data_IF_456277256754
#
_entry.id   IF_456277256754
#
_cell.length_a   1.000
_cell.length_b   1.000
_cell.length_c   1.000
_cell.angle_alpha   90.00
_cell.angle_beta   90.00
_cell.angle_gamma   90.00
#
_symmetry.space_group_name_H-M   'P 1'
#
loop_
_entity.id
_entity.type
_entity.pdbx_description
1 polymer ?
#
# COMPACT_ATOMS: atom_id res chain seq x y z
N UNK A 1 -23.03 33.80 15.41
CA UNK A 1 -21.41 33.08 15.58
C UNK A 1 -20.87 32.50 14.88
N UNK A 2 -19.93 32.96 13.65
CA UNK A 2 -18.95 32.28 12.54
C UNK A 2 -17.98 31.57 13.58
N UNK A 3 -18.15 29.99 13.42
CA UNK A 3 -17.79 29.34 13.68
C UNK A 3 -16.14 29.14 13.18
N UNK A 4 -15.12 29.41 13.97
CA UNK A 4 -13.19 29.52 13.31
C UNK A 4 -13.53 28.21 13.01
N UNK A 5 -13.81 27.79 11.65
CA UNK A 5 -12.47 26.30 11.75
C UNK A 5 -11.58 26.11 11.91
N UNK A 6 -10.62 25.21 12.64
CA UNK A 6 -9.26 24.59 13.12
C UNK A 6 -8.80 24.26 11.81
N UNK A 7 -7.51 24.80 11.58
CA UNK A 7 -6.86 24.58 10.50
C UNK A 7 -6.14 23.68 9.73
N UNK A 8 -6.26 22.22 10.34
CA UNK A 8 -6.73 20.94 9.67
C UNK A 8 -8.08 20.67 8.88
N UNK A 9 -9.09 21.30 9.54
CA UNK A 9 -10.65 21.30 9.19
C UNK A 9 -10.34 21.45 7.56
N UNK A 10 -10.07 22.64 7.48
CA UNK A 10 -9.99 23.32 6.33
C UNK A 10 -8.97 22.76 5.30
N UNK A 11 -7.75 21.88 5.58
CA UNK A 11 -7.12 21.24 4.66
C UNK A 11 -7.79 20.32 4.16
N UNK A 12 -8.70 19.35 5.11
CA UNK A 12 -9.12 17.79 4.70
C UNK A 12 -10.25 18.34 4.13
N UNK A 13 -10.83 19.35 3.91
CA UNK A 13 -12.10 20.06 3.09
C UNK A 13 -11.35 20.47 1.56
N UNK A 14 -10.15 20.56 1.72
CA UNK A 14 -9.76 21.16 0.65
C UNK A 14 -9.19 20.38 -0.33
N UNK A 15 -8.43 19.17 0.00
CA UNK A 15 -7.72 18.00 -0.47
C UNK A 15 -9.36 17.21 -1.24
N UNK A 16 -10.47 16.85 -0.26
CA UNK A 16 -11.74 16.49 -1.08
C UNK A 16 -12.03 17.35 -2.21
N UNK A 17 -12.09 19.00 -2.29
CA UNK A 17 -12.51 19.60 -3.10
C UNK A 17 -11.61 19.12 -4.34
N UNK A 18 -10.40 19.41 -4.29
CA UNK A 18 -9.16 19.08 -5.40
C UNK A 18 -9.28 17.68 -5.86
N UNK A 19 -9.66 16.69 -5.48
CA UNK A 19 -9.46 15.21 -5.56
C UNK A 19 -10.86 15.50 -6.59
N UNK A 20 -11.99 16.11 -6.26
CA UNK A 20 -13.30 15.70 -7.30
C UNK A 20 -12.74 16.43 -8.56
N UNK A 21 -12.39 17.56 -8.47
CA UNK A 21 -11.96 18.19 -9.93
C UNK A 21 -11.04 17.59 -10.26
N UNK A 22 -10.30 17.17 -10.07
CA UNK A 22 -9.36 16.23 -10.70
C UNK A 22 -10.02 14.43 -11.52
N UNK A 23 -10.88 14.04 -10.70
CA UNK A 23 -11.74 13.13 -11.25
C UNK A 23 -12.51 13.26 -12.26
N UNK A 24 -13.23 14.28 -12.16
CA UNK A 24 -14.01 15.62 -13.22
C UNK A 24 -13.34 16.01 -14.44
N UNK A 25 -11.87 16.14 -14.31
CA UNK A 25 -11.29 16.74 -15.25
C UNK A 25 -10.86 15.70 -16.28
N UNK A 26 -11.28 14.70 -16.47
CA UNK A 26 -11.05 13.43 -17.72
C UNK A 26 -11.90 12.23 -17.20
N UNK A 27 -12.01 11.41 -18.68
CA UNK A 27 -12.69 10.33 -18.20
C UNK A 27 -12.58 9.18 -18.12
N UNK A 28 -11.02 8.79 -18.10
CA UNK A 28 -9.53 8.22 -17.35
C UNK A 28 -9.77 7.92 -16.08
N UNK A 29 -10.07 9.52 -15.39
CA UNK A 29 -10.07 9.29 -13.50
C UNK A 29 -11.61 9.17 -13.41
N UNK A 30 -12.24 8.89 -13.99
CA UNK A 30 -13.58 9.13 -13.71
C UNK A 30 -13.50 7.06 -13.90
N UNK A 31 -13.42 6.38 -15.14
CA UNK A 31 -13.35 5.04 -15.31
C UNK A 31 -12.22 4.31 -14.16
N UNK A 32 -10.74 5.28 -13.50
CA UNK A 32 -10.44 4.71 -12.64
C UNK A 32 -10.98 4.77 -11.07
N UNK A 33 -11.58 6.11 -10.81
CA UNK A 33 -12.60 6.05 -9.73
C UNK A 33 -13.78 5.39 -9.39
N UNK A 34 -14.19 4.90 -10.65
CA UNK A 34 -15.44 4.39 -10.88
C UNK A 34 -14.89 2.69 -10.23
N UNK A 35 -13.63 2.37 -10.98
CA UNK A 35 -12.85 0.83 -10.91
C UNK A 35 -12.36 1.17 -9.63
N UNK A 36 -12.60 1.79 -8.85
CA UNK A 36 -11.70 1.82 -7.14
C UNK A 36 -12.70 1.53 -6.53
N UNK A 37 -13.96 2.09 -6.94
CA UNK A 37 -15.25 2.06 -5.87
C UNK A 37 -15.56 0.73 -6.06
N UNK A 38 -15.61 -0.08 -6.73
CA UNK A 38 -15.73 -1.66 -7.11
C UNK A 38 -14.84 -2.50 -6.80
N UNK A 39 -13.67 -1.84 -6.67
CA UNK A 39 -12.65 -2.93 -6.38
C UNK A 39 -12.17 -3.10 -4.58
N UNK A 40 -12.19 -1.70 -4.56
CA UNK A 40 -12.20 -1.08 -2.61
C UNK A 40 -13.35 -0.85 -2.12
N UNK A 41 -14.22 -1.99 -1.44
CA UNK A 41 -15.57 -1.91 -1.02
C UNK A 41 -15.42 -1.27 0.15
N UNK A 42 -14.32 -1.26 0.67
CA UNK A 42 -13.77 -1.22 2.41
C UNK A 42 -13.14 0.51 2.15
N UNK A 43 -12.84 1.10 1.60
CA UNK A 43 -12.39 2.68 1.13
C UNK A 43 -13.55 3.47 1.43
N UNK A 44 -12.79 4.13 2.23
CA UNK A 44 -14.26 5.42 1.98
C UNK A 44 -14.40 6.34 0.99
N UNK A 45 -14.95 6.61 0.22
CA UNK A 45 -15.30 7.38 -0.77
C UNK A 45 -14.75 8.58 -0.77
N UNK A 46 -14.42 9.24 0.28
CA UNK A 46 -13.90 9.97 0.67
C UNK A 46 -12.35 9.99 0.14
N UNK A 47 -12.05 9.20 0.70
CA UNK A 47 -9.94 8.71 1.05
C UNK A 47 -10.00 8.31 -0.14
N UNK A 48 -10.90 7.85 -1.15
CA UNK A 48 -10.67 7.69 -2.56
C UNK A 48 -10.60 8.77 -3.12
N UNK A 49 -11.27 10.06 -2.64
CA UNK A 49 -10.95 11.02 -3.84
C UNK A 49 -10.31 11.66 -3.23
N UNK A 50 -9.68 12.04 -2.08
CA UNK A 50 -8.62 12.32 -1.57
C UNK A 50 -6.84 12.09 -2.59
N UNK A 51 -6.87 10.55 -3.01
CA UNK A 51 -5.96 10.29 -3.20
C UNK A 51 -5.59 10.75 -4.16
N UNK A 52 -6.68 11.28 -5.20
CA UNK A 52 -6.33 11.75 -6.48
C UNK A 52 -5.68 13.24 -6.40
N UNK A 53 -5.55 14.33 -4.94
CA UNK A 53 -4.66 15.19 -4.70
C UNK A 53 -3.15 15.21 -4.57
N UNK A 54 -2.86 13.60 -4.27
CA UNK A 54 -1.51 13.18 -3.62
C UNK A 54 -0.72 12.94 -5.09
N UNK A 55 -1.31 12.96 -6.49
CA UNK A 55 -1.14 12.56 -7.47
C UNK A 55 -0.50 13.60 -8.36
N UNK A 56 -0.26 14.86 -7.54
CA UNK A 56 -0.02 16.06 -8.47
C UNK A 56 0.95 16.19 -9.98
N UNK A 57 -0.25 16.86 -11.03
CA UNK A 57 0.12 17.30 -11.91
C UNK A 57 1.08 17.14 -12.79
N UNK A 58 0.80 16.37 -13.51
CA UNK A 58 1.68 16.80 -15.02
C UNK A 58 2.65 15.20 -15.10
N UNK A 59 2.29 14.09 -14.62
CA UNK A 59 3.34 13.02 -14.50
C UNK A 59 2.04 11.62 -15.52
N UNK A 60 2.65 11.54 -16.23
CA UNK A 60 1.71 10.56 -16.95
C UNK A 60 1.76 8.84 -16.57
N UNK A 61 2.16 8.95 -15.09
CA UNK A 61 2.01 7.36 -14.12
C UNK A 61 1.49 8.03 -12.95
N UNK A 62 0.24 8.55 -12.77
CA UNK A 62 -0.64 8.72 -11.64
C UNK A 62 -1.55 7.97 -11.61
N UNK A 63 -2.14 6.85 -11.93
CA UNK A 63 -2.94 5.65 -12.19
C UNK A 63 -2.43 4.48 -10.93
N UNK A 64 -0.98 4.31 -11.15
CA UNK A 64 -0.38 3.43 -10.27
C UNK A 64 -0.22 3.28 -9.16
N UNK A 65 -0.05 4.74 -9.08
CA UNK A 65 -0.04 5.28 -7.59
C UNK A 65 -0.76 5.32 -6.57
N UNK A 66 -2.32 5.69 -7.47
CA UNK A 66 -3.45 6.01 -6.80
C UNK A 66 -3.98 4.68 -6.43
N UNK A 67 -3.99 3.27 -7.45
CA UNK A 67 -4.07 1.88 -7.31
C UNK A 67 -3.73 1.10 -6.25
N UNK A 68 -2.28 1.90 -6.11
CA UNK A 68 -1.55 0.81 -5.45
C UNK A 68 -1.84 1.31 -3.80
N UNK A 69 -2.03 2.49 -3.73
CA UNK A 69 -2.30 2.84 -2.30
C UNK A 69 -3.90 2.71 -2.18
N UNK A 70 -5.15 2.58 -2.92
CA UNK A 70 -6.27 2.08 -2.44
C UNK A 70 -6.67 0.78 -2.21
N UNK A 71 -6.08 -0.05 -3.08
CA UNK A 71 -5.37 -1.75 -2.74
C UNK A 71 -4.83 -1.95 -1.50
N UNK A 72 -3.88 -0.70 -0.88
CA UNK A 72 -2.96 -1.32 0.31
C UNK A 72 -4.15 -0.81 1.54
N UNK A 73 -5.02 0.14 1.26
CA UNK A 73 -6.01 0.41 2.50
C UNK A 73 -7.37 -0.59 2.40
N UNK A 74 -7.89 -1.58 1.60
CA UNK A 74 -8.48 -2.43 1.41
C UNK A 74 -7.83 -3.70 1.49
N UNK A 75 -6.75 -3.55 1.45
CA UNK A 75 -5.85 -4.92 1.81
C UNK A 75 -5.82 -5.22 3.50
N UNK A 76 -5.64 -3.59 4.35
CA UNK A 76 -5.06 -3.73 5.74
C UNK A 76 -6.55 -3.56 6.28
N UNK A 77 -7.79 -3.36 5.38
CA UNK A 77 -8.96 -3.29 6.37
C UNK A 77 -9.16 -5.08 6.70
N UNK A 78 -8.91 -5.65 5.55
CA UNK A 78 -9.18 -7.39 5.42
C UNK A 78 -8.24 -8.20 5.90
N UNK A 79 -6.96 -7.34 6.51
CA UNK A 79 -5.96 -7.94 7.17
C UNK A 79 -5.55 -7.03 8.37
N UNK A 80 -6.03 -6.71 9.17
CA UNK A 80 -5.79 -5.53 10.26
C UNK A 80 -4.28 -5.98 10.92
N UNK A 81 -3.73 -5.11 10.92
CA UNK A 81 -2.48 -5.72 11.58
C UNK A 81 -2.97 -5.78 13.57
N UNK A 82 -2.45 -7.28 13.43
CA UNK A 82 -2.14 -7.99 14.52
C UNK A 82 -1.20 -7.15 15.63
N UNK A 83 -1.22 -6.28 16.76
CA UNK A 83 -0.06 -6.46 17.32
C UNK A 83 0.41 -7.46 17.84
N UNK A 84 1.84 -8.15 17.51
CA UNK A 84 2.51 -9.03 17.33
C UNK A 84 2.47 -10.26 16.46
N UNK A 85 1.55 -10.26 15.34
CA UNK A 85 1.97 -10.47 14.41
C UNK A 85 3.25 -10.60 13.22
N UNK A 86 4.06 -10.16 13.86
CA UNK A 86 5.56 -10.58 13.35
C UNK A 86 5.90 -11.90 13.26
N UNK A 87 6.38 -12.13 11.89
CA UNK A 87 6.18 -13.76 11.81
C UNK A 87 7.54 -13.82 12.84
N UNK A 88 8.58 -12.99 12.87
CA UNK A 88 9.94 -13.10 14.10
C UNK A 88 9.14 -13.29 15.28
N UNK A 89 7.92 -12.65 15.69
CA UNK A 89 7.48 -13.22 17.43
C UNK A 89 6.96 -14.56 17.25
N UNK A 90 6.51 -15.14 16.21
CA UNK A 90 5.75 -16.38 16.23
C UNK A 90 7.09 -17.81 16.49
N UNK A 91 7.83 -17.47 14.91
CA UNK A 91 8.64 -18.39 14.99
C UNK A 91 9.86 -18.00 15.47
N UNK A 92 10.25 -16.86 16.10
CA UNK A 92 11.56 -17.10 16.84
C UNK A 92 11.35 -17.60 17.81
N UNK A 93 12.56 -18.09 18.62
CA UNK A 93 12.39 -18.88 20.04
C UNK A 93 12.27 -17.73 21.43
N UNK A 94 11.53 -18.20 22.42
CA UNK A 94 11.34 -16.57 23.44
C UNK A 94 13.01 -16.89 23.65
N UNK A 95 12.88 -15.08 23.77
CA UNK A 95 13.98 -15.11 24.33
C UNK A 95 15.25 -14.11 23.51
N UNK A 96 15.02 -14.45 21.82
CA UNK A 96 15.31 -13.59 20.56
C UNK A 96 14.73 -12.41 20.59
N UNK A 97 15.64 -11.55 20.20
CA UNK A 97 15.54 -10.21 19.75
C UNK A 97 14.99 -9.94 17.78
N UNK A 98 13.73 -9.55 17.89
CA UNK A 98 13.81 -9.29 16.30
C UNK A 98 14.68 -8.42 15.97
N UNK A 99 15.40 -7.29 16.80
CA UNK A 99 16.58 -6.16 16.27
C UNK A 99 17.51 -7.31 16.17
N UNK A 100 17.75 -8.07 17.37
CA UNK A 100 19.29 -8.89 17.03
C UNK A 100 19.37 -9.55 15.98
N UNK A 101 18.40 -9.78 15.20
CA UNK A 101 18.64 -10.86 14.74
C UNK A 101 18.63 -10.09 12.57
N UNK A 102 17.69 -9.11 12.85
CA UNK A 102 17.53 -8.11 11.86
C UNK A 102 19.27 -7.46 11.79
N UNK A 103 20.25 -7.31 12.84
CA UNK A 103 21.06 -6.76 12.04
C UNK A 103 22.82 -7.56 12.68
N UNK A 104 22.28 -8.66 12.36
CA UNK A 104 23.35 -10.05 12.02
C UNK A 104 22.90 -10.51 10.61
N UNK A 105 23.79 -9.82 9.84
CA UNK A 105 23.74 -10.70 8.18
C UNK A 105 23.60 -11.48 7.90
N UNK A 106 24.42 -12.61 8.52
CA UNK A 106 24.54 -13.93 8.34
C UNK A 106 23.13 -15.01 8.92
N UNK A 107 22.62 -14.15 10.19
CA UNK A 107 21.40 -14.84 10.31
C UNK A 107 20.42 -14.50 9.51
N UNK A 108 20.83 -13.43 8.90
CA UNK A 108 19.33 -12.98 7.87
C UNK A 108 19.43 -13.74 7.04
N UNK A 109 20.56 -13.91 5.97
CA UNK A 109 20.69 -14.24 5.13
C UNK A 109 20.08 -16.06 5.43
N UNK A 110 20.38 -16.76 6.18
CA UNK A 110 20.17 -17.92 6.36
C UNK A 110 18.22 -17.92 6.67
N UNK A 111 17.99 -16.60 7.28
CA UNK A 111 16.44 -16.70 7.44
C UNK A 111 15.53 -16.30 6.04
N UNK A 112 16.52 -15.49 5.30
CA UNK A 112 15.94 -15.60 3.56
C UNK A 112 16.32 -16.79 2.98
N UNK A 113 17.52 -17.72 2.94
CA UNK A 113 17.46 -18.79 2.80
C UNK A 113 15.95 -20.06 2.93
N UNK A 114 15.89 -20.14 4.05
CA UNK A 114 14.68 -20.81 5.03
C UNK A 114 13.33 -20.21 4.30
N UNK A 115 12.74 -19.03 4.17
CA UNK A 115 11.81 -18.38 3.65
C UNK A 115 11.65 -18.72 1.87
N UNK A 116 12.88 -18.01 1.64
CA UNK A 116 12.81 -19.05 -0.18
C UNK A 116 12.81 -19.86 -0.71
N UNK A 117 13.06 -21.13 0.34
CA UNK A 117 12.77 -22.45 0.13
C UNK A 117 11.57 -22.66 0.48
N UNK A 118 10.77 -22.48 1.30
CA UNK A 118 9.29 -22.77 1.88
C UNK A 118 8.58 -22.37 0.58
N UNK A 119 8.56 -20.73 0.43
CA UNK A 119 8.10 -20.35 -1.06
C UNK A 119 8.11 -21.28 -1.99
N UNK A 120 9.06 -21.72 -2.55
CA UNK A 120 9.28 -22.22 -3.53
C UNK A 120 8.02 -23.81 -3.48
N UNK A 121 8.45 -24.26 -2.07
CA UNK A 121 7.53 -25.80 -1.61
C UNK A 121 6.00 -25.60 -1.96
N UNK A 122 5.75 -24.16 -1.11
CA UNK A 122 4.30 -24.29 -0.47
C UNK A 122 3.34 -22.56 -2.06
N UNK A 123 4.19 -22.12 -2.37
CA UNK A 123 3.49 -21.24 -3.54
C UNK A 123 3.37 -22.23 -4.84
N UNK A 124 1.76 -21.77 -5.20
CA UNK A 124 1.59 -22.51 -6.08
C UNK A 124 2.17 -21.89 -7.32
N UNK A 125 2.50 -22.51 -8.43
CA UNK A 125 3.14 -22.96 -9.15
C UNK A 125 2.90 -21.76 -9.99
N UNK A 126 3.28 -20.57 -10.27
CA UNK A 126 2.60 -19.64 -10.96
C UNK A 126 2.70 -17.91 -9.80
N UNK A 127 2.98 -18.07 -8.98
CA UNK A 127 3.59 -17.02 -8.18
C UNK A 127 4.96 -16.27 -8.80
N UNK A 128 4.86 -15.05 -9.54
CA UNK A 128 5.87 -14.79 -9.70
C UNK A 128 7.10 -14.13 -9.12
N UNK A 129 8.50 -15.09 -10.03
CA UNK A 129 9.48 -15.24 -8.61
C UNK A 129 9.93 -14.05 -8.61
N UNK A 130 10.27 -14.36 -7.10
CA UNK A 130 10.57 -12.51 -6.50
C UNK A 130 11.67 -11.85 -7.53
N UNK A 131 12.53 -12.86 -8.05
CA UNK A 131 13.66 -12.10 -9.08
C UNK A 131 13.14 -11.36 -10.36
N UNK A 132 12.33 -11.87 -10.41
CA UNK A 132 11.03 -11.19 -12.02
C UNK A 132 10.61 -10.05 -11.24
N UNK A 133 9.78 -9.95 -9.91
CA UNK A 133 9.36 -9.00 -9.38
C UNK A 133 10.50 -7.93 -9.41
N UNK A 134 11.65 -7.59 -8.98
CA UNK A 134 13.46 -7.12 -8.68
C UNK A 134 13.70 -6.69 -10.08
N UNK A 135 13.51 -7.36 -11.10
CA UNK A 135 13.64 -6.96 -12.60
C UNK A 135 12.34 -5.95 -12.57
N UNK A 136 11.22 -5.99 -12.80
CA UNK A 136 10.32 -5.03 -13.06
C UNK A 136 10.26 -4.16 -12.35
N UNK A 137 10.61 -3.96 -11.06
CA UNK A 137 10.97 -3.22 -10.36
C UNK A 137 12.09 -2.15 -10.75
N UNK A 138 13.41 -2.67 -10.90
CA UNK A 138 14.37 -1.66 -11.65
C UNK A 138 14.14 -1.39 -13.05
N UNK A 139 13.22 -1.71 -13.54
CA UNK A 139 12.40 -1.60 -14.72
C UNK A 139 11.88 0.26 -15.39
N UNK A 140 11.60 0.04 -13.61
CA UNK A 140 10.51 1.53 -13.40
C UNK A 140 11.58 2.66 -12.85
N UNK A 141 12.76 2.35 -12.67
CA UNK A 141 13.63 3.65 -12.30
C UNK A 141 14.88 3.66 -13.36
#
# INVERSE_FOLDING_TARGET
MKRKMKRGERDESYRYLVGKRIIQSSRSNEDLFDGLLEECPHVNERKLTELFVSAGGGIKNISPAILAAAHVMEYNHAHPYKPGAYWFKKFLPRGVSPGKVADNKELMDRFVDVISKTEEEWDEKGGAPTEEIKKSVKSLF
#
